data_IF_772515367793
#
_entry.id   IF_772515367793
#
_cell.length_a   1.000
_cell.length_b   1.000
_cell.length_c   1.000
_cell.angle_alpha   90.00
_cell.angle_beta   90.00
_cell.angle_gamma   90.00
#
_symmetry.space_group_name_H-M   'P 1'
#
loop_
_entity.id
_entity.type
_entity.pdbx_description
1 polymer ?
#
# COMPACT_ATOMS: atom_id res chain seq x y z
N UNK A 1 19.58 -40.92 -12.22
CA UNK A 1 18.72 -40.50 -11.85
C UNK A 1 18.76 -39.40 -10.56
N UNK A 2 18.80 -38.60 -10.42
CA UNK A 2 18.76 -37.95 -9.02
C UNK A 2 16.99 -37.52 -8.57
N UNK A 3 16.41 -37.39 -7.76
CA UNK A 3 15.34 -37.00 -7.02
C UNK A 3 15.86 -35.53 -6.13
N UNK A 4 15.10 -34.76 -7.29
CA UNK A 4 14.83 -33.23 -6.21
C UNK A 4 13.78 -32.91 -5.71
N UNK A 5 13.82 -33.53 -4.60
CA UNK A 5 12.86 -33.07 -3.50
C UNK A 5 12.33 -31.61 -3.45
N UNK A 6 11.42 -31.51 -3.72
CA UNK A 6 10.62 -29.95 -3.98
C UNK A 6 10.37 -29.45 -2.11
N UNK A 7 11.65 -28.78 -1.75
CA UNK A 7 11.16 -27.95 -0.85
C UNK A 7 10.32 -26.83 -0.62
N UNK A 8 8.89 -27.27 0.04
CA UNK A 8 7.59 -27.16 0.12
C UNK A 8 7.68 -25.65 1.05
N UNK A 9 8.11 -24.79 0.38
CA UNK A 9 7.68 -23.40 1.72
C UNK A 9 6.88 -23.31 2.39
N UNK A 10 6.96 -23.21 3.58
CA UNK A 10 5.83 -23.25 4.80
C UNK A 10 5.46 -21.88 5.01
N UNK A 11 4.53 -21.83 4.75
CA UNK A 11 3.66 -20.05 4.93
C UNK A 11 3.76 -19.51 5.98
N UNK A 12 4.87 -19.17 6.78
CA UNK A 12 4.72 -17.53 7.49
C UNK A 12 4.71 -17.11 6.82
N UNK A 13 3.76 -16.40 6.80
CA UNK A 13 3.37 -14.80 6.26
C UNK A 13 4.40 -13.43 7.31
N UNK A 14 5.26 -13.30 6.68
CA UNK A 14 6.02 -12.01 7.81
C UNK A 14 5.33 -11.45 7.86
N UNK A 15 5.28 -10.66 9.52
CA UNK A 15 4.73 -9.61 10.32
C UNK A 15 4.98 -8.42 9.22
N UNK A 16 4.64 -7.54 8.91
CA UNK A 16 4.35 -6.05 8.32
C UNK A 16 5.48 -5.20 9.17
N UNK A 17 6.29 -4.36 9.18
CA UNK A 17 7.08 -3.84 9.54
C UNK A 17 6.41 -2.34 10.58
N UNK A 18 6.57 -2.07 11.55
CA UNK A 18 5.16 -1.56 12.39
C UNK A 18 5.79 -0.03 11.84
N UNK A 19 6.94 0.47 11.66
CA UNK A 19 7.04 1.73 11.34
C UNK A 19 6.89 1.91 9.90
N UNK A 20 6.94 0.90 9.00
CA UNK A 20 5.95 1.37 7.56
C UNK A 20 4.38 1.07 7.69
N UNK A 21 4.13 0.55 8.72
CA UNK A 21 2.71 0.50 9.47
C UNK A 21 1.62 1.55 9.64
N UNK A 22 2.77 1.91 10.74
CA UNK A 22 2.41 3.38 11.40
C UNK A 22 2.57 4.92 10.48
N UNK A 23 3.37 4.61 9.53
CA UNK A 23 3.65 5.51 8.61
C UNK A 23 2.31 5.62 7.80
N UNK A 24 2.46 4.50 7.45
CA UNK A 24 0.72 4.19 6.32
C UNK A 24 -0.83 5.17 7.10
N UNK A 25 -0.69 4.11 8.11
CA UNK A 25 -1.74 4.53 9.09
C UNK A 25 -1.79 6.08 9.29
N UNK A 26 -0.75 7.09 9.82
CA UNK A 26 -0.75 8.21 9.58
C UNK A 26 -0.90 9.40 8.66
N UNK A 27 -0.53 9.16 7.34
CA UNK A 27 -0.71 9.24 5.64
C UNK A 27 -2.40 9.08 5.61
N UNK A 28 -2.87 7.57 5.37
CA UNK A 28 -4.73 7.77 5.38
C UNK A 28 -5.19 8.99 6.42
N UNK A 29 -4.64 8.67 7.66
CA UNK A 29 -5.45 9.66 8.80
C UNK A 29 -5.28 11.46 8.65
N UNK A 30 -4.61 11.72 7.01
CA UNK A 30 -4.71 12.88 6.87
C UNK A 30 -6.02 13.43 5.75
N UNK A 31 -6.45 12.32 5.30
CA UNK A 31 -7.49 12.23 4.17
C UNK A 31 -8.75 13.01 5.20
N UNK A 32 -9.61 13.65 4.42
CA UNK A 32 -10.39 14.47 5.06
C UNK A 32 -12.16 13.69 5.43
N UNK A 33 -12.24 13.68 6.34
CA UNK A 33 -13.46 13.05 7.32
C UNK A 33 -14.93 12.86 5.93
N UNK A 34 -15.43 11.54 5.62
CA UNK A 34 -16.60 11.47 4.83
C UNK A 34 -16.60 11.66 3.13
N UNK A 35 -15.07 11.61 3.14
CA UNK A 35 -14.44 10.88 1.67
C UNK A 35 -14.53 9.64 1.64
N UNK A 36 -15.04 8.55 0.43
CA UNK A 36 -14.82 7.00 0.21
C UNK A 36 -13.18 7.01 -0.67
N UNK A 37 -12.35 6.14 -0.19
CA UNK A 37 -11.58 5.76 -1.59
C UNK A 37 -12.20 4.46 -1.96
N UNK A 38 -11.98 4.38 -3.52
CA UNK A 38 -12.74 3.36 -4.45
C UNK A 38 -11.50 2.38 -4.59
N UNK A 39 -11.37 1.17 -3.91
CA UNK A 39 -9.88 0.44 -4.20
C UNK A 39 -10.33 -0.87 -5.26
N UNK A 40 -10.00 -0.46 -6.49
CA UNK A 40 -10.45 -1.68 -7.83
C UNK A 40 -11.93 -2.45 -8.06
N UNK A 41 -11.85 -3.71 -7.25
CA UNK A 41 -12.96 -4.50 -7.52
C UNK A 41 -13.01 -4.72 -5.73
N UNK A 42 -12.60 -4.58 -5.26
CA UNK A 42 -12.79 -4.70 -3.92
C UNK A 42 -14.15 -3.63 -3.40
N UNK A 43 -13.74 -2.57 -3.91
CA UNK A 43 -15.54 -1.62 -3.74
C UNK A 43 -14.71 -0.13 -3.10
N UNK A 44 -15.66 0.57 -1.97
CA UNK A 44 -15.86 1.39 -1.90
C UNK A 44 -14.97 1.51 -0.18
N UNK A 45 -14.40 2.55 0.57
CA UNK A 45 -13.93 2.00 1.93
C UNK A 45 -13.72 3.57 2.26
N UNK A 46 -14.34 3.98 4.02
CA UNK A 46 -13.95 5.23 4.19
C UNK A 46 -12.42 5.07 4.97
N UNK A 47 -12.30 6.14 5.06
CA UNK A 47 -10.68 6.02 6.16
C UNK A 47 -10.69 5.02 6.87
N UNK A 48 -11.27 5.03 7.78
CA UNK A 48 -10.98 4.05 8.87
C UNK A 48 -11.58 2.74 8.53
N UNK A 49 -12.05 2.20 7.61
CA UNK A 49 -11.96 0.82 7.21
C UNK A 49 -10.52 1.04 6.62
N UNK A 50 -10.22 1.79 5.25
CA UNK A 50 -8.92 1.21 5.41
C UNK A 50 -7.75 1.38 6.31
N UNK A 51 -7.86 2.52 7.28
CA UNK A 51 -6.87 2.06 8.47
C UNK A 51 -6.61 0.74 8.90
N UNK A 52 -7.82 -0.14 9.19
CA UNK A 52 -8.67 -1.28 9.95
C UNK A 52 -7.28 -2.51 9.46
N UNK A 53 -8.13 -2.22 7.70
CA UNK A 53 -7.51 -3.24 6.50
C UNK A 53 -5.61 -3.39 7.02
N UNK A 54 -5.43 -2.02 7.23
CA UNK A 54 -3.74 -2.02 7.26
C UNK A 54 -3.43 -2.42 8.23
N UNK A 55 -3.97 -2.41 9.72
CA UNK A 55 -3.65 -2.97 10.91
C UNK A 55 -4.12 -4.57 11.08
N UNK A 56 -4.76 -5.07 10.54
CA UNK A 56 -5.40 -6.52 10.08
C UNK A 56 -4.17 -7.00 9.00
N UNK A 57 -3.22 -6.21 8.28
CA UNK A 57 -2.11 -6.79 7.66
C UNK A 57 -3.14 -7.74 6.47
N UNK A 58 -4.35 -7.46 6.09
CA UNK A 58 -4.78 -8.51 5.08
C UNK A 58 -4.44 -8.25 3.50
N UNK A 59 -5.32 -8.92 2.86
CA UNK A 59 -4.62 -8.74 1.32
C UNK A 59 -5.02 -7.17 0.89
N UNK A 60 -5.83 -6.39 1.30
CA UNK A 60 -6.60 -5.01 0.95
C UNK A 60 -5.63 -4.01 1.85
N UNK A 61 -5.25 -4.33 3.12
CA UNK A 61 -4.07 -3.52 4.12
C UNK A 61 -2.74 -3.81 3.47
N UNK A 62 -2.50 -4.57 2.84
CA UNK A 62 -0.92 -5.55 2.16
C UNK A 62 -1.10 -4.47 1.05
N UNK A 63 -2.10 -4.42 -0.24
CA UNK A 63 -1.66 -3.54 -1.18
C UNK A 63 -1.92 -1.87 -1.24
N UNK A 64 -2.98 -1.46 0.39
CA UNK A 64 -3.04 -0.10 0.56
C UNK A 64 -1.26 0.18 0.44
N UNK A 65 -0.68 -0.12 1.42
CA UNK A 65 0.64 -0.43 2.21
C UNK A 65 1.94 -0.62 1.19
N UNK A 66 1.81 -1.53 -0.39
CA UNK A 66 2.35 -1.55 -0.93
C UNK A 66 2.46 -0.10 -1.96
N UNK A 67 1.25 0.29 -2.21
CA UNK A 67 0.27 1.54 -3.09
C UNK A 67 0.76 2.72 -2.53
N UNK A 68 0.90 2.52 -1.27
CA UNK A 68 1.63 4.09 -0.48
C UNK A 68 3.10 4.26 -0.37
N UNK A 69 3.27 3.34 -0.05
CA UNK A 69 5.09 2.85 -0.39
C UNK A 69 5.70 3.31 -1.08
N UNK A 70 4.89 2.75 -2.51
CA UNK A 70 5.41 2.97 -4.09
C UNK A 70 5.42 4.75 -4.22
N UNK A 71 4.46 5.04 -3.66
CA UNK A 71 4.35 6.42 -3.61
C UNK A 71 5.08 7.60 -3.31
N UNK A 72 5.43 7.09 -2.07
CA UNK A 72 6.34 7.89 -1.41
C UNK A 72 7.26 7.70 -1.89
N UNK A 73 7.80 6.50 -1.98
CA UNK A 73 9.72 6.39 -2.90
C UNK A 73 9.26 6.93 -4.03
N UNK A 74 8.58 7.49 -4.71
CA UNK A 74 8.41 8.29 -6.25
C UNK A 74 8.15 9.78 -5.92
N UNK A 75 7.52 9.73 -5.30
CA UNK A 75 7.65 11.59 -4.50
C UNK A 75 9.10 11.60 -4.40
N UNK A 76 9.65 10.33 -3.03
CA UNK A 76 10.95 11.09 -3.21
C UNK A 76 11.66 11.71 -4.13
N UNK A 77 11.75 9.90 -5.16
CA UNK A 77 12.90 9.78 -6.45
C UNK A 77 12.51 11.18 -7.26
N UNK A 78 11.89 11.76 -7.12
CA UNK A 78 11.29 13.65 -7.54
C UNK A 78 10.27 12.65 -9.23
N UNK A 79 10.11 11.69 -9.33
CA UNK A 79 8.84 11.26 -10.41
C UNK A 79 7.89 11.39 -10.63
N UNK A 80 7.22 12.13 -9.66
CA UNK A 80 6.18 12.50 -9.61
C UNK A 80 6.49 14.44 -10.00
N UNK A 81 7.32 14.88 -10.11
CA UNK A 81 7.68 16.19 -10.40
C UNK A 81 7.34 16.43 -11.80
N UNK A 82 8.40 15.32 -12.55
CA UNK A 82 8.92 15.14 -13.75
C UNK A 82 7.63 15.15 -14.11
N UNK A 83 6.61 13.95 -14.10
CA UNK A 83 5.25 14.27 -14.65
C UNK A 83 4.34 15.20 -14.29
N UNK A 84 4.21 15.94 -13.23
CA UNK A 84 3.95 17.54 -13.09
C UNK A 84 4.16 18.30 -13.80
N UNK A 85 5.30 18.37 -14.06
CA UNK A 85 6.35 19.21 -14.76
C UNK A 85 5.83 19.48 -16.59
N UNK A 86 5.38 18.39 -16.63
CA UNK A 86 5.24 18.00 -18.37
C UNK A 86 3.49 18.55 -18.60
N UNK A 87 3.05 18.52 -17.48
CA UNK A 87 1.41 18.57 -17.87
C UNK A 87 1.22 20.27 -17.78
N UNK A 88 2.10 21.15 -17.65
CA UNK A 88 2.13 22.81 -17.95
C UNK A 88 2.40 23.28 -19.12
N UNK A 89 3.17 22.32 -20.16
CA UNK A 89 3.30 22.84 -21.23
C UNK A 89 2.47 22.66 -22.45
N UNK A 90 1.00 23.09 -22.09
CA UNK A 90 0.05 23.06 -23.18
C UNK A 90 -0.57 24.45 -22.99
#
# INVERSE_FOLDING_TARGET
MKENKEKKKSGKEEKMDSDVKELVKMRLSTIPKGLSVSIGSWGNFKVEDLIRHVEMEDEIGKSIVEMDMEFLRDLKNGKLYEQIAFDNQT
#
